data_IF_275693910271
#
_entry.id   IF_275693910271
#
_cell.length_a   1.000
_cell.length_b   1.000
_cell.length_c   1.000
_cell.angle_alpha   90.00
_cell.angle_beta   90.00
_cell.angle_gamma   90.00
#
_symmetry.space_group_name_H-M   'P 1'
#
loop_
_entity.id
_entity.type
_entity.pdbx_description
1 polymer ?
#
# COMPACT_ATOMS: atom_id res chain seq x y z
N UNK A 1 14.50 -40.73 7.46
CA UNK A 1 14.25 -38.79 7.20
C UNK A 1 13.61 -38.45 6.09
N UNK A 2 13.06 -39.13 5.25
CA UNK A 2 12.71 -38.47 4.05
C UNK A 2 11.42 -37.99 4.37
N UNK A 3 10.77 -37.71 5.13
CA UNK A 3 9.51 -36.62 5.33
C UNK A 3 9.71 -35.71 5.92
N UNK A 4 10.96 -35.20 6.30
CA UNK A 4 11.13 -33.96 7.02
C UNK A 4 11.84 -33.07 6.07
N UNK A 5 11.96 -33.20 4.54
CA UNK A 5 12.65 -32.51 3.99
C UNK A 5 11.08 -32.39 2.91
N UNK A 6 10.36 -33.16 2.64
CA UNK A 6 9.66 -33.28 1.78
C UNK A 6 8.61 -31.76 2.55
N UNK A 7 8.43 -31.90 3.32
CA UNK A 7 7.48 -30.87 4.63
C UNK A 7 8.19 -29.60 4.34
N UNK A 8 9.43 -29.21 4.46
CA UNK A 8 10.11 -28.20 4.26
C UNK A 8 10.18 -27.58 2.94
N UNK A 9 10.13 -28.39 1.40
CA UNK A 9 9.83 -27.93 0.21
C UNK A 9 8.58 -27.52 0.42
N UNK A 10 7.27 -28.04 0.47
CA UNK A 10 5.99 -27.91 0.63
C UNK A 10 5.76 -26.53 0.81
N UNK A 11 6.83 -26.14 2.50
CA UNK A 11 6.45 -24.86 3.39
C UNK A 11 7.04 -23.88 2.59
N UNK A 12 8.46 -23.99 1.94
CA UNK A 12 9.12 -23.19 0.91
C UNK A 12 8.72 -22.87 -0.52
N UNK A 13 7.47 -24.02 -1.11
CA UNK A 13 6.87 -23.45 -1.70
C UNK A 13 5.28 -22.52 -1.75
N UNK A 14 4.84 -22.89 -0.88
CA UNK A 14 3.44 -22.28 -0.33
C UNK A 14 4.53 -20.49 0.39
N UNK A 15 5.17 -20.26 1.05
CA UNK A 15 5.94 -19.04 1.46
C UNK A 15 6.19 -18.52 0.00
N UNK A 16 6.94 -19.03 -0.91
CA UNK A 16 6.81 -18.62 -2.46
C UNK A 16 5.84 -17.83 -2.99
N UNK A 17 4.96 -18.79 -3.13
CA UNK A 17 3.07 -18.47 -3.80
C UNK A 17 2.81 -16.91 -3.06
N UNK A 18 2.96 -17.12 -1.79
CA UNK A 18 2.18 -16.00 -0.73
C UNK A 18 3.03 -14.47 -1.05
N UNK A 19 4.36 -14.65 -1.07
CA UNK A 19 4.72 -13.89 -1.15
C UNK A 19 4.76 -12.96 -2.65
N UNK A 20 3.92 -13.77 -3.62
CA UNK A 20 3.13 -13.29 -5.01
C UNK A 20 1.96 -12.23 -4.48
N UNK A 21 1.06 -12.91 -4.29
CA UNK A 21 0.02 -12.63 -3.46
C UNK A 21 -0.11 -11.07 -2.59
N UNK A 22 1.41 -11.05 -1.61
CA UNK A 22 1.57 -9.94 -1.23
C UNK A 22 2.38 -8.87 -1.64
N UNK A 23 2.77 -9.15 -2.53
CA UNK A 23 3.30 -8.08 -3.09
C UNK A 23 2.31 -7.36 -4.34
N UNK A 24 0.97 -8.26 -4.70
CA UNK A 24 0.06 -7.82 -4.94
C UNK A 24 -0.80 -7.00 -4.17
N UNK A 25 -0.92 -7.01 -2.88
CA UNK A 25 -1.74 -6.58 -2.24
C UNK A 25 -1.04 -5.35 -1.70
N UNK A 26 0.37 -5.27 -1.41
CA UNK A 26 1.32 -3.93 -1.77
C UNK A 26 1.30 -3.06 -2.52
N UNK A 27 0.98 -3.47 -3.91
CA UNK A 27 0.51 -2.79 -4.85
C UNK A 27 -0.81 -1.86 -4.99
N UNK A 28 -1.82 -2.62 -4.42
CA UNK A 28 -3.16 -2.30 -4.20
C UNK A 28 -2.99 -1.21 -3.32
N UNK A 29 -2.04 -1.40 -2.38
CA UNK A 29 -2.33 -0.40 -1.05
C UNK A 29 -1.42 0.74 -1.92
N UNK A 30 -0.70 0.70 -2.38
CA UNK A 30 0.43 2.01 -3.38
C UNK A 30 -0.80 2.71 -4.19
N UNK A 31 -1.77 2.02 -5.02
CA UNK A 31 -2.58 2.41 -6.20
C UNK A 31 -4.07 2.92 -5.01
N UNK A 32 -4.23 2.52 -3.84
CA UNK A 32 -4.98 3.23 -2.94
C UNK A 32 -4.90 4.65 -2.90
N UNK A 33 -3.32 4.40 -2.19
CA UNK A 33 -2.92 6.10 -1.87
C UNK A 33 -2.96 7.26 -3.18
N UNK A 34 -2.67 6.50 -4.23
CA UNK A 34 -2.34 7.50 -5.51
C UNK A 34 -3.90 7.64 -5.72
N UNK A 35 -5.00 7.14 -5.73
CA UNK A 35 -6.31 7.61 -5.94
C UNK A 35 -6.91 8.59 -4.71
N UNK A 36 -6.67 8.07 -3.63
CA UNK A 36 -7.16 8.98 -2.33
C UNK A 36 -6.14 10.33 -2.54
N UNK A 37 -5.19 10.50 -3.14
CA UNK A 37 -4.24 11.51 -3.13
C UNK A 37 -5.13 12.45 -4.16
N UNK A 38 -5.57 12.05 -5.35
CA UNK A 38 -6.51 12.56 -6.42
C UNK A 38 -7.62 13.39 -5.95
N UNK A 39 -8.31 12.22 -5.25
CA UNK A 39 -9.88 12.67 -4.47
C UNK A 39 -9.18 13.86 -3.25
N UNK A 40 -8.23 13.83 -2.44
CA UNK A 40 -7.94 14.91 -1.95
C UNK A 40 -7.54 16.17 -2.46
N UNK A 41 -7.20 16.01 -3.36
CA UNK A 41 -6.90 17.22 -4.26
C UNK A 41 -8.09 18.24 -4.96
N UNK A 42 -9.08 17.12 -5.36
CA UNK A 42 -10.00 17.51 -5.80
C UNK A 42 -11.07 18.13 -4.71
N UNK A 43 -10.96 17.75 -3.64
CA UNK A 43 -11.75 18.19 -2.11
C UNK A 43 -11.13 19.73 -2.12
N UNK A 44 -9.98 19.35 -1.63
CA UNK A 44 -9.35 20.85 -1.71
C UNK A 44 -9.66 22.01 -2.68
N UNK A 45 -9.76 21.52 -3.81
CA UNK A 45 -10.68 22.82 -4.92
C UNK A 45 -11.83 22.74 -4.78
N UNK A 46 -12.67 22.11 -4.23
CA UNK A 46 -14.35 22.41 -3.68
C UNK A 46 -14.04 23.11 -2.05
N UNK A 47 -13.23 23.37 -1.57
CA UNK A 47 -13.12 23.73 -0.13
C UNK A 47 -12.54 25.05 -0.14
N UNK A 48 -11.60 25.25 -1.49
CA UNK A 48 -11.38 26.75 -1.80
C UNK A 48 -12.35 27.53 -2.84
N UNK A 49 -13.45 26.94 -3.51
CA UNK A 49 -14.07 27.57 -4.56
C UNK A 49 -15.19 27.91 -3.14
N UNK A 50 -15.90 27.35 -2.79
CA UNK A 50 -16.90 27.50 -1.55
C UNK A 50 -15.91 28.74 -0.53
N UNK A 51 -15.26 28.60 -0.32
CA UNK A 51 -14.64 29.57 0.51
C UNK A 51 -14.69 31.18 -0.09
N UNK A 52 -14.18 31.12 -1.04
CA UNK A 52 -14.01 32.10 -2.08
C UNK A 52 -15.53 32.69 -2.46
N UNK A 53 -16.52 31.62 -2.38
CA UNK A 53 -18.24 31.87 -2.76
C UNK A 53 -18.75 32.49 -1.69
N UNK A 54 -18.22 31.72 -0.41
CA UNK A 54 -18.83 32.25 1.20
C UNK A 54 -18.23 34.14 1.06
N UNK A 55 -17.27 34.13 0.83
CA UNK A 55 -16.70 35.64 0.98
C UNK A 55 -17.13 36.80 -0.29
N UNK A 56 -17.24 36.65 -1.55
CA UNK A 56 -18.32 37.06 -2.21
C UNK A 56 -19.54 37.39 -2.23
N UNK A 57 -19.98 36.33 -1.82
CA UNK A 57 -21.67 36.96 -0.85
C UNK A 57 -21.90 37.33 0.13
N UNK A 58 -20.94 37.23 1.53
CA UNK A 58 -20.41 38.24 2.50
C UNK A 58 -20.40 39.76 1.80
N UNK A 59 -19.46 39.93 1.03
CA UNK A 59 -19.48 41.40 0.40
C UNK A 59 -20.83 41.93 -0.45
N UNK A 60 -21.07 40.94 -0.98
CA UNK A 60 -22.31 41.36 -1.67
C UNK A 60 -23.33 41.85 -0.43
N UNK A 61 -23.59 40.89 0.19
CA UNK A 61 -24.39 40.80 1.62
C UNK A 61 -23.75 42.54 2.21
N UNK A 62 -22.83 42.67 2.44
CA UNK A 62 -22.79 44.00 3.48
C UNK A 62 -22.57 45.42 2.48
N UNK A 63 -22.80 44.96 1.32
CA UNK A 63 -22.75 46.05 0.19
C UNK A 63 -24.29 46.67 -0.18
N UNK A 64 -25.01 45.56 0.11
CA UNK A 64 -26.67 45.51 0.10
C UNK A 64 -27.11 46.51 1.46
N UNK A 65 -26.72 46.08 2.32
CA UNK A 65 -27.07 46.36 3.83
C UNK A 65 -26.81 47.92 3.80
N UNK A 66 -25.50 48.16 3.61
CA UNK A 66 -24.92 49.74 3.28
C UNK A 66 -25.63 50.38 2.72
N UNK A 67 -26.02 50.19 1.13
CA UNK A 67 -27.18 50.46 0.24
C UNK A 67 -28.76 50.27 0.89
N UNK A 68 -29.21 50.30 2.05
CA UNK A 68 -30.27 50.41 2.39
C UNK A 68 -31.96 49.58 1.25
N UNK A 69 -30.61 48.53 0.45
CA UNK A 69 -31.43 47.88 -0.86
C UNK A 69 -31.92 46.94 -0.41
N UNK A 70 -33.69 46.44 -1.10
CA UNK A 70 -34.06 45.29 -0.61
C UNK A 70 -34.40 44.20 0.14
N UNK A 71 -34.86 44.33 1.38
CA UNK A 71 -34.39 43.25 2.37
C UNK A 71 -35.13 42.06 1.99
N UNK A 72 -35.57 41.47 0.76
CA UNK A 72 -35.69 39.94 0.53
C UNK A 72 -34.96 40.16 -0.49
N UNK A 73 -33.98 40.35 -0.92
CA UNK A 73 -32.12 39.85 -1.83
C UNK A 73 -31.66 39.31 -0.11
N UNK A 74 -31.34 40.18 1.03
CA UNK A 74 -30.57 39.91 2.26
C UNK A 74 -30.78 38.32 2.38
N UNK A 75 -32.28 37.51 2.82
CA UNK A 75 -32.59 36.78 3.10
C UNK A 75 -31.95 35.72 1.57
N UNK A 76 -32.20 35.56 0.85
CA UNK A 76 -31.75 34.93 -0.22
C UNK A 76 -29.97 34.76 -0.72
N UNK A 77 -29.55 35.77 -0.21
CA UNK A 77 -27.94 35.85 0.49
C UNK A 77 -27.40 35.04 1.50
N UNK A 78 -28.19 35.46 1.94
CA UNK A 78 -27.85 34.57 3.61
C UNK A 78 -28.07 33.06 3.64
N UNK A 79 -29.11 32.57 2.78
CA UNK A 79 -29.34 31.21 2.39
C UNK A 79 -28.38 30.05 1.50
N UNK A 80 -27.76 31.22 0.34
CA UNK A 80 -26.64 30.64 -0.16
C UNK A 80 -25.17 30.84 1.05
N UNK A 81 -25.09 31.54 1.51
CA UNK A 81 -24.05 31.66 2.39
C UNK A 81 -24.38 30.40 3.15
N UNK A 82 -25.00 29.80 3.84
CA UNK A 82 -26.20 28.40 4.39
C UNK A 82 -25.37 27.51 4.01
N UNK A 83 -25.63 27.51 2.46
CA UNK A 83 -25.67 26.44 1.76
C UNK A 83 -24.11 25.97 1.35
N UNK A 84 -23.43 27.45 1.12
CA UNK A 84 -22.23 27.39 0.61
C UNK A 84 -21.36 26.83 2.12
N UNK A 85 -21.29 26.98 3.43
CA UNK A 85 -20.61 26.45 4.48
C UNK A 85 -21.11 25.03 4.94
N UNK A 86 -22.70 24.98 4.66
CA UNK A 86 -22.75 23.32 4.55
C UNK A 86 -21.54 22.18 3.58
N UNK A 87 -21.92 22.77 2.47
CA UNK A 87 -21.03 22.55 1.24
C UNK A 87 -19.56 22.04 1.78
N UNK A 88 -18.85 23.12 2.24
CA UNK A 88 -17.50 23.39 2.69
C UNK A 88 -17.54 22.56 3.65
N UNK A 89 -18.31 22.41 5.03
CA UNK A 89 -18.13 21.13 6.10
C UNK A 89 -18.38 19.52 5.70
N UNK A 90 -19.12 19.58 4.75
CA UNK A 90 -19.15 18.02 4.23
C UNK A 90 -18.15 17.80 3.28
N UNK A 91 -17.47 18.64 2.61
CA UNK A 91 -16.62 18.02 2.00
C UNK A 91 -14.84 17.92 2.73
N UNK A 92 -15.17 19.10 4.01
CA UNK A 92 -14.01 18.53 5.09
C UNK A 92 -13.98 17.64 5.83
N UNK A 93 -15.51 16.85 5.75
CA UNK A 93 -15.16 15.78 6.73
C UNK A 93 -15.13 14.64 5.80
N UNK A 94 -15.61 14.94 4.28
CA UNK A 94 -14.74 13.55 3.16
C UNK A 94 -13.05 13.93 3.19
N UNK A 95 -12.78 14.91 2.99
CA UNK A 95 -11.35 15.05 3.05
C UNK A 95 -11.04 13.94 4.38
N UNK A 96 -10.85 14.26 5.37
CA UNK A 96 -10.52 13.67 6.62
C UNK A 96 -11.01 12.64 6.62
N UNK A 97 -11.98 11.58 6.14
CA UNK A 97 -12.11 10.76 5.81
C UNK A 97 -10.52 9.48 4.59
N UNK A 98 -10.90 10.48 3.71
CA UNK A 98 -9.62 10.17 2.72
C UNK A 98 -8.04 10.05 3.58
N UNK A 99 -7.61 11.12 4.45
CA UNK A 99 -6.73 11.23 4.90
C UNK A 99 -6.71 10.33 5.71
N UNK A 100 -6.98 9.60 6.53
CA UNK A 100 -7.18 8.11 7.07
C UNK A 100 -7.31 7.52 6.28
N UNK A 101 -7.83 6.75 5.22
CA UNK A 101 -7.63 5.85 4.47
C UNK A 101 -6.58 5.79 3.51
N UNK A 102 -5.76 7.15 3.55
CA UNK A 102 -4.51 7.04 2.53
C UNK A 102 -3.39 6.30 3.86
N UNK A 103 -3.57 7.03 5.13
CA UNK A 103 -2.65 6.92 6.45
C UNK A 103 -2.83 4.81 6.69
N UNK A 104 -4.08 4.27 6.27
CA UNK A 104 -4.48 3.06 6.44
C UNK A 104 -3.53 2.26 5.10
N UNK A 105 -3.34 2.91 3.97
CA UNK A 105 -2.99 2.60 3.12
C UNK A 105 -1.64 2.33 3.00
N UNK A 106 -0.38 3.16 3.52
CA UNK A 106 0.42 3.58 3.67
C UNK A 106 0.79 2.33 4.23
N UNK A 107 0.14 2.09 5.94
CA UNK A 107 0.74 1.62 6.62
C UNK A 107 0.45 0.44 6.25
N UNK A 108 -0.92 -0.25 5.57
CA UNK A 108 -0.87 -1.72 5.06
C UNK A 108 0.38 -2.42 4.21
N UNK A 109 1.13 -0.99 3.19
CA UNK A 109 1.74 -1.40 2.12
C UNK A 109 3.31 -1.45 2.85
N UNK A 110 3.32 -1.07 3.64
CA UNK A 110 4.53 -0.83 4.81
C UNK A 110 4.78 -2.18 5.64
N UNK A 111 3.83 -2.53 6.15
CA UNK A 111 3.20 -3.80 6.80
C UNK A 111 3.91 -4.84 5.56
N UNK A 112 2.94 -4.96 4.83
CA UNK A 112 3.07 -6.06 3.86
C UNK A 112 4.73 -6.41 3.15
N UNK A 113 5.11 -5.07 2.66
CA UNK A 113 6.65 -5.25 2.01
C UNK A 113 7.51 -5.71 3.48
N UNK A 114 7.63 -5.39 4.84
CA UNK A 114 8.11 -5.69 5.84
C UNK A 114 7.73 -7.74 6.31
N UNK A 115 6.54 -8.00 5.65
CA UNK A 115 6.24 -9.46 5.90
C UNK A 115 7.19 -9.92 4.82
N UNK A 116 6.93 -9.89 3.19
CA UNK A 116 7.76 -10.59 2.07
C UNK A 116 9.14 -10.56 2.79
N UNK A 117 9.79 -9.15 3.16
CA UNK A 117 11.15 -9.44 3.64
C UNK A 117 11.14 -10.49 4.32
N UNK A 118 10.42 -10.76 5.55
CA UNK A 118 10.86 -11.83 6.68
C UNK A 118 10.69 -13.11 5.85
N UNK A 119 9.55 -13.38 4.76
CA UNK A 119 9.14 -14.83 3.92
C UNK A 119 10.46 -15.17 3.45
N UNK A 120 11.12 -13.98 2.80
CA UNK A 120 12.73 -14.16 1.86
C UNK A 120 13.52 -14.40 2.51
N UNK A 121 13.91 -13.86 3.98
CA UNK A 121 14.89 -14.29 4.91
C UNK A 121 14.49 -15.63 4.91
N UNK A 122 13.75 -16.04 5.66
CA UNK A 122 13.49 -17.42 6.35
C UNK A 122 13.51 -18.37 4.76
N UNK A 123 13.68 -18.39 3.88
CA UNK A 123 13.46 -19.16 2.59
C UNK A 123 14.82 -18.98 2.32
N UNK A 124 15.40 -18.20 2.54
CA UNK A 124 17.27 -18.46 2.28
C UNK A 124 17.50 -19.20 3.23
N UNK A 125 17.75 -19.14 4.77
CA UNK A 125 18.12 -19.99 5.71
C UNK A 125 17.60 -20.99 5.90
N UNK A 126 16.03 -21.72 5.53
CA UNK A 126 15.86 -22.87 5.51
C UNK A 126 16.63 -23.83 4.25
N UNK A 127 16.59 -22.86 3.05
CA UNK A 127 17.61 -23.93 1.72
C UNK A 127 18.94 -23.86 2.48
N UNK A 128 19.85 -22.72 2.75
CA UNK A 128 20.99 -23.24 2.95
C UNK A 128 21.19 -24.49 4.10
N UNK A 129 19.76 -24.58 5.33
CA UNK A 129 20.20 -25.85 5.86
C UNK A 129 19.83 -27.12 5.25
N UNK A 130 18.84 -26.99 4.33
CA UNK A 130 18.34 -28.36 3.40
C UNK A 130 19.60 -28.47 2.67
N UNK A 131 20.45 -27.37 1.94
CA UNK A 131 21.57 -27.98 1.30
C UNK A 131 22.88 -28.45 2.03
N UNK A 132 22.86 -27.93 3.12
CA UNK A 132 24.19 -28.37 3.76
C UNK A 132 23.30 -30.08 4.38
N UNK A 133 22.48 -30.25 4.87
CA UNK A 133 21.82 -31.84 5.36
C UNK A 133 21.86 -32.68 4.01
N UNK A 134 21.77 -32.25 2.75
CA UNK A 134 21.70 -33.08 1.66
C UNK A 134 23.24 -33.36 1.20
N UNK A 135 23.95 -32.26 2.18
CA UNK A 135 25.75 -32.33 1.32
C UNK A 135 26.54 -33.48 2.39
N UNK A 136 25.76 -33.61 3.14
CA UNK A 136 26.58 -34.10 4.32
C UNK A 136 25.61 -35.81 4.20
N UNK A 137 24.57 -36.09 3.47
CA UNK A 137 23.79 -37.28 2.97
C UNK A 137 24.95 -37.76 2.22
N UNK A 138 25.10 -36.74 1.44
CA UNK A 138 26.24 -37.07 0.03
C UNK A 138 27.57 -37.49 0.78
N UNK A 139 27.87 -37.00 1.37
CA UNK A 139 29.30 -37.50 2.14
C UNK A 139 29.26 -38.96 2.88
N UNK A 140 28.27 -38.94 3.40
CA UNK A 140 27.34 -40.07 3.93
C UNK A 140 27.86 -41.30 2.78
N UNK A 141 27.08 -41.61 1.52
CA UNK A 141 27.36 -42.50 0.60
C UNK A 141 28.31 -42.38 -0.40
N UNK A 142 29.66 -41.27 -0.48
CA UNK A 142 30.04 -41.34 -0.82
C UNK A 142 31.64 -41.44 -0.41
N UNK A 143 31.61 -41.98 1.19
CA UNK A 143 32.41 -42.12 1.68
C UNK A 143 33.29 -40.98 2.23
N UNK A 144 32.71 -39.87 2.07
CA UNK A 144 33.68 -38.53 2.18
C UNK A 144 33.61 -37.22 1.47
N UNK A 145 33.19 -37.85 0.02
CA UNK A 145 32.75 -36.64 -0.67
C UNK A 145 31.78 -35.72 -0.86
N UNK A 146 32.10 -34.51 -0.83
CA UNK A 146 30.97 -33.11 -0.54
C UNK A 146 30.45 -33.20 -2.16
N UNK A 147 28.83 -33.10 -2.27
CA UNK A 147 28.37 -32.40 -3.26
C UNK A 147 28.98 -31.90 -4.33
N UNK A 148 29.69 -31.39 -3.99
CA UNK A 148 30.69 -30.41 -5.81
C UNK A 148 31.76 -31.09 -5.78
N UNK A 149 32.37 -32.24 -4.86
CA UNK A 149 33.41 -33.08 -5.49
C UNK A 149 33.13 -33.93 -5.70
N UNK A 150 31.66 -34.36 -5.59
CA UNK A 150 31.15 -35.73 -6.67
C UNK A 150 30.98 -35.28 -7.71
N UNK A 151 30.14 -34.51 -7.98
CA UNK A 151 29.48 -33.84 -9.30
C UNK A 151 30.78 -33.65 -10.14
N UNK A 152 31.84 -33.20 -9.60
CA UNK A 152 33.17 -32.62 -10.57
C UNK A 152 33.75 -34.01 -11.14
N UNK A 153 33.73 -35.04 -10.15
CA UNK A 153 34.45 -36.38 -10.53
C UNK A 153 33.33 -36.83 -11.39
N UNK A 154 32.26 -37.04 -11.66
CA UNK A 154 31.40 -37.63 -12.20
C UNK A 154 30.62 -37.35 -13.56
N UNK A 155 30.22 -35.91 -13.38
CA UNK A 155 29.86 -35.16 -14.43
C UNK A 155 30.72 -35.44 -15.17
N UNK A 156 30.26 -35.54 -16.85
CA UNK A 156 31.53 -35.29 -18.08
C UNK A 156 32.06 -33.51 -18.07
N UNK A 157 32.89 -33.61 -18.07
CA UNK A 157 33.72 -32.11 -18.57
C UNK A 157 32.84 -32.23 -20.24
N UNK A 158 33.01 -30.30 -19.96
CA UNK A 158 32.29 -30.46 -21.16
C UNK A 158 33.62 -29.95 -21.96
N UNK A 159 34.01 -30.89 -23.05
CA UNK A 159 35.08 -30.54 -24.18
C UNK A 159 34.57 -28.98 -25.36
N UNK A 160 35.31 -27.90 -24.56
CA UNK A 160 35.55 -27.13 -25.54
C UNK A 160 36.57 -27.25 -27.25
#
# INVERSE_FOLDING_TARGET
MKKITTRLIILILILFASCGRDLEQAKRYADIKSETDSLIAQANLVITVQKTNIENLRKISDDISKANAQKNKLSEIDRKITNAVEIESNIEKVRNHLEAIKKFAENGEKATKRLIYYKRKYMTYATVIQVHDENIMIQEITDGLSAKQYISKYLPKEKD
#
